data_IF_693418424941
#
_entry.id   IF_693418424941
#
_cell.length_a   1.000
_cell.length_b   1.000
_cell.length_c   1.000
_cell.angle_alpha   90.00
_cell.angle_beta   90.00
_cell.angle_gamma   90.00
#
_symmetry.space_group_name_H-M   'P 1'
#
loop_
_entity.id
_entity.type
_entity.pdbx_description
1 polymer ?
#
# COMPACT_ATOMS: atom_id res chain seq x y z
N UNK A 1 5.50 2.27 -7.75
CA UNK A 1 6.76 3.21 -7.83
C UNK A 1 7.62 3.12 -8.57
N UNK A 2 8.70 3.49 -8.38
CA UNK A 2 9.95 3.54 -9.14
C UNK A 2 10.42 1.36 -8.61
N UNK A 3 11.05 1.41 -10.00
CA UNK A 3 12.14 -0.19 -10.27
C UNK A 3 12.23 -0.43 -9.19
N UNK A 4 12.62 0.62 -8.02
CA UNK A 4 13.58 0.10 -6.81
C UNK A 4 12.36 -0.10 -5.50
N UNK A 5 11.70 0.67 -5.47
CA UNK A 5 10.25 0.00 -4.55
C UNK A 5 9.80 1.45 -4.36
N UNK A 6 10.42 2.67 -4.47
CA UNK A 6 10.00 3.85 -3.91
C UNK A 6 8.91 4.30 -4.55
N UNK A 7 8.05 5.35 -4.01
CA UNK A 7 7.19 5.96 -4.36
C UNK A 7 7.78 7.35 -4.96
N UNK A 8 6.95 7.99 -5.89
CA UNK A 8 7.64 9.40 -6.64
C UNK A 8 7.39 10.53 -5.47
N UNK A 9 8.44 11.72 -5.80
CA UNK A 9 8.40 12.72 -4.57
C UNK A 9 7.06 13.44 -4.17
N UNK A 10 6.45 13.48 -2.95
CA UNK A 10 5.75 13.92 -2.15
C UNK A 10 4.68 12.75 -2.07
N UNK A 11 4.78 11.62 -2.28
CA UNK A 11 4.09 10.42 -1.78
C UNK A 11 4.76 9.74 -0.48
N UNK A 12 3.63 9.68 0.29
CA UNK A 12 4.64 8.68 1.94
C UNK A 12 3.95 7.34 1.53
N UNK A 13 4.55 6.45 2.63
CA UNK A 13 4.35 5.29 2.57
C UNK A 13 3.62 5.32 4.12
N UNK A 14 2.98 4.07 4.86
CA UNK A 14 2.68 3.62 5.69
C UNK A 14 3.85 2.47 6.64
N UNK A 15 2.09 1.55 6.92
CA UNK A 15 3.11 0.69 7.38
C UNK A 15 2.74 0.39 8.45
N UNK A 16 2.74 -0.47 9.65
CA UNK A 16 2.30 -1.13 10.64
C UNK A 16 3.16 -0.62 11.81
N UNK A 17 2.70 0.11 12.88
CA UNK A 17 3.68 0.62 13.83
C UNK A 17 5.38 0.28 14.41
N UNK A 18 4.77 -1.51 14.23
CA UNK A 18 6.27 -1.88 14.83
C UNK A 18 6.52 -2.86 13.09
N UNK A 19 6.34 -2.66 12.28
CA UNK A 19 6.27 -3.14 10.84
C UNK A 19 7.72 -2.48 10.30
N UNK A 20 7.99 -3.13 8.90
CA UNK A 20 8.97 -1.98 7.73
C UNK A 20 8.08 -1.34 7.61
N UNK A 21 8.33 -0.13 7.09
CA UNK A 21 7.91 1.37 6.45
C UNK A 21 7.60 1.10 5.23
N UNK A 22 6.93 0.96 4.45
CA UNK A 22 6.16 0.89 3.14
C UNK A 22 6.01 -0.62 2.91
N UNK A 23 5.70 -1.84 4.10
CA UNK A 23 5.45 -2.52 4.04
C UNK A 23 4.27 -2.97 4.15
N UNK A 24 3.24 -3.67 3.29
CA UNK A 24 1.83 -4.24 3.66
C UNK A 24 2.00 -5.72 3.88
N UNK A 25 1.82 -5.56 5.55
CA UNK A 25 1.66 -7.07 5.93
C UNK A 25 0.33 -7.98 5.87
N UNK A 26 -0.36 -7.57 4.90
CA UNK A 26 -1.86 -8.57 4.79
C UNK A 26 -2.36 -9.30 6.32
N UNK A 27 -2.06 -8.52 7.68
CA UNK A 27 -2.69 -9.55 8.64
C UNK A 27 -4.10 -9.54 8.56
N UNK A 28 -5.17 -8.93 8.40
CA UNK A 28 -6.28 -9.21 8.25
C UNK A 28 -6.92 -10.12 6.75
N UNK A 29 -5.44 -10.43 6.26
CA UNK A 29 -6.28 -11.59 5.19
C UNK A 29 -6.83 -11.29 4.21
N UNK A 30 -6.79 -9.57 3.57
CA UNK A 30 -8.16 -9.15 3.27
C UNK A 30 -7.64 -9.39 1.24
N UNK A 31 -6.10 -9.35 1.30
CA UNK A 31 -5.62 -9.99 -0.10
C UNK A 31 -5.27 -11.51 -0.15
N UNK A 32 -4.38 -11.68 -1.10
CA UNK A 32 -4.16 -13.16 -1.38
C UNK A 32 -2.87 -13.34 -0.65
N UNK A 33 -3.15 -14.55 0.08
CA UNK A 33 -1.88 -14.99 1.50
C UNK A 33 -0.52 -15.05 0.42
N UNK A 34 0.61 -14.32 0.67
CA UNK A 34 1.92 -14.42 -0.07
C UNK A 34 3.15 -14.22 1.50
N UNK A 35 3.96 -14.58 1.02
CA UNK A 35 5.81 -14.22 2.03
C UNK A 35 5.19 -12.93 2.50
N UNK A 36 6.07 -12.81 3.72
CA UNK A 36 6.53 -11.59 4.49
C UNK A 36 7.19 -10.61 3.19
N UNK A 37 6.85 -9.65 3.26
CA UNK A 37 7.72 -8.42 2.61
C UNK A 37 6.95 -8.18 0.97
N UNK A 38 5.47 -9.16 0.49
CA UNK A 38 5.42 -9.53 -0.92
C UNK A 38 4.56 -8.01 -1.24
N UNK A 39 3.81 -7.69 0.13
CA UNK A 39 3.18 -6.86 -0.75
C UNK A 39 3.86 -5.03 0.10
N UNK A 40 3.71 -3.91 -1.04
CA UNK A 40 4.42 -2.97 -0.26
C UNK A 40 3.13 -1.79 -0.63
N UNK A 41 3.39 -0.64 -0.06
CA UNK A 41 2.43 0.28 0.67
C UNK A 41 2.76 1.41 -0.20
N UNK A 42 1.72 2.50 -0.88
CA UNK A 42 1.91 3.86 -0.84
C UNK A 42 0.55 4.59 -1.27
N UNK A 43 0.68 5.81 0.13
CA UNK A 43 -0.18 6.56 0.07
C UNK A 43 -0.83 6.84 -1.74
N UNK A 44 -2.14 7.88 -1.80
CA UNK A 44 -2.29 8.37 -3.56
C UNK A 44 -2.44 9.36 -3.12
N UNK A 45 -1.75 10.31 -4.24
CA UNK A 45 -1.90 11.72 -4.56
C UNK A 45 -2.54 12.36 -5.01
N UNK A 46 -3.24 13.42 -5.38
CA UNK A 46 -2.86 14.29 -3.73
C UNK A 46 -3.40 13.79 -2.75
N UNK A 47 -2.61 13.81 -1.00
CA UNK A 47 -3.26 13.50 -0.30
C UNK A 47 -4.45 14.62 0.48
N UNK A 48 -5.24 13.68 1.22
CA UNK A 48 -6.14 14.39 2.12
C UNK A 48 -5.46 15.53 3.09
N UNK A 49 -6.27 16.83 2.78
CA UNK A 49 -6.09 17.72 4.14
C UNK A 49 -6.07 16.85 5.51
N UNK A 50 -4.44 17.46 5.88
CA UNK A 50 -4.54 17.09 7.40
C UNK A 50 -4.17 15.44 7.90
N UNK A 51 -3.58 14.77 6.96
CA UNK A 51 -2.56 13.98 6.56
C UNK A 51 -2.30 13.25 5.47
N UNK A 52 -2.22 11.70 5.51
CA UNK A 52 -2.57 11.01 4.59
C UNK A 52 -3.26 10.29 3.98
N UNK A 53 -4.44 10.21 4.55
CA UNK A 53 -5.71 10.26 4.62
C UNK A 53 -6.27 8.35 4.59
N UNK A 54 -7.50 8.06 3.54
CA UNK A 54 -7.49 6.51 3.81
C UNK A 54 -6.98 5.80 2.53
N UNK A 55 -6.83 6.19 1.27
CA UNK A 55 -6.39 5.84 -0.07
C UNK A 55 -5.46 5.44 -0.04
N UNK A 56 -5.01 3.94 -0.45
CA UNK A 56 -3.77 3.81 -0.55
C UNK A 56 -3.85 2.78 -2.08
N UNK A 57 -2.24 2.59 -2.66
CA UNK A 57 -2.65 1.60 -3.65
C UNK A 57 -1.44 0.63 -2.83
N UNK A 58 -1.38 -0.59 -2.91
CA UNK A 58 -0.95 -2.34 -2.71
C UNK A 58 0.19 -2.69 -4.20
N UNK A 59 0.99 -2.75 -3.79
CA UNK A 59 1.89 -3.56 -5.12
C UNK A 59 2.17 -5.12 -4.74
N UNK A 60 2.33 -6.05 -5.28
CA UNK A 60 2.36 -7.27 -5.52
C UNK A 60 3.65 -7.17 -6.06
N UNK A 61 4.56 -8.23 -5.54
CA UNK A 61 5.63 -8.95 -6.57
C UNK A 61 5.39 -9.39 -7.76
N UNK A 62 4.35 -9.72 -7.90
CA UNK A 62 3.68 -10.50 -9.23
C UNK A 62 3.10 -9.64 -10.08
N UNK A 63 3.38 -8.40 -10.27
CA UNK A 63 3.03 -7.01 -10.72
C UNK A 63 1.59 -6.46 -10.67
N UNK A 64 0.26 -7.10 -9.68
CA UNK A 64 -0.71 -7.22 -9.27
C UNK A 64 -0.32 -5.57 -8.74
N UNK A 65 -1.75 -4.72 -8.89
CA UNK A 65 -1.84 -3.54 -7.65
C UNK A 65 -3.42 -3.42 -7.17
N UNK A 66 -3.44 -3.24 -6.20
CA UNK A 66 -4.95 -2.99 -5.08
C UNK A 66 -4.71 -2.23 -5.12
N UNK A 67 -5.92 -1.14 -4.82
CA UNK A 67 -6.18 0.10 -4.37
C UNK A 67 -7.27 0.24 -3.32
N UNK A 68 -7.11 0.96 -2.13
CA UNK A 68 -8.17 0.54 -0.85
C UNK A 68 -8.47 2.37 -1.55
N UNK A 69 -10.01 2.46 -1.10
CA UNK A 69 -10.12 4.11 -0.82
C UNK A 69 -10.62 4.07 0.79
N UNK A 70 -10.42 3.00 1.52
CA UNK A 70 -11.69 3.03 2.87
C UNK A 70 -9.96 2.71 4.04
N UNK A 71 -8.95 3.06 3.85
CA UNK A 71 -7.74 2.53 4.49
C UNK A 71 -7.49 1.01 5.00
N UNK A 72 -7.65 0.36 4.08
CA UNK A 72 -7.46 -1.42 4.28
C UNK A 72 -8.76 -2.17 4.62
N UNK A 73 -9.70 -1.63 4.37
CA UNK A 73 -11.48 -2.25 5.07
C UNK A 73 -11.26 -2.82 3.66
N UNK A 74 -11.52 -2.45 2.38
CA UNK A 74 -12.01 -2.99 0.94
C UNK A 74 -10.71 -2.73 -0.09
N UNK A 75 -10.45 -3.50 -0.93
CA UNK A 75 -10.11 -3.55 -2.04
C UNK A 75 -10.63 -4.15 -3.72
N UNK A 76 -10.11 -3.05 -4.77
CA UNK A 76 -10.06 -3.14 -5.72
C UNK A 76 -8.96 -3.74 -6.37
N UNK A 77 -8.56 -5.11 -7.48
CA UNK A 77 -7.73 -5.13 -7.88
C UNK A 77 -7.78 -4.30 -9.19
N UNK A 78 -6.67 -3.46 -9.62
CA UNK A 78 -6.54 -2.57 -10.80
C UNK A 78 -5.24 -3.04 -12.10
N UNK A 79 -4.66 -3.83 -11.67
CA UNK A 79 -3.95 -4.54 -12.51
C UNK A 79 -3.75 -6.18 -11.82
#
# INVERSE_FOLDING_TARGET
MDRTGRPPAGVAQGGRRSGRRGVFENAEGRLPVQPGGYYTETDVWPRAEGGRGARRLIFGRGREVYYTADHYRTFMRIR
#
